data_IF_665436733960
#
_entry.id   IF_665436733960
#
_cell.length_a   1.000
_cell.length_b   1.000
_cell.length_c   1.000
_cell.angle_alpha   90.00
_cell.angle_beta   90.00
_cell.angle_gamma   90.00
#
_symmetry.space_group_name_H-M   'P 1'
#
loop_
_entity.id
_entity.type
_entity.pdbx_description
1 polymer ?
#
# COMPACT_ATOMS: atom_id res chain seq x y z
N UNK A 1 29.55 -10.48 -15.57
CA UNK A 1 28.56 -11.62 -14.57
C UNK A 1 27.29 -11.24 -15.09
N UNK A 2 26.53 -11.53 -16.20
CA UNK A 2 25.40 -10.69 -16.56
C UNK A 2 24.37 -11.61 -15.61
N UNK A 3 23.87 -10.80 -14.79
CA UNK A 3 22.56 -11.69 -13.95
C UNK A 3 20.72 -11.98 -14.74
N UNK A 4 20.68 -12.72 -14.56
CA UNK A 4 19.08 -13.04 -15.43
C UNK A 4 18.13 -13.46 -14.10
N UNK A 5 16.95 -12.88 -14.42
CA UNK A 5 16.07 -13.00 -13.34
C UNK A 5 14.99 -13.94 -14.35
N UNK A 6 14.60 -15.23 -13.48
CA UNK A 6 13.68 -16.19 -14.31
C UNK A 6 12.74 -16.56 -12.95
N UNK A 7 11.49 -15.54 -13.75
CA UNK A 7 9.97 -16.27 -13.19
C UNK A 7 9.57 -17.71 -13.12
N UNK A 8 9.31 -18.63 -11.84
CA UNK A 8 9.17 -19.79 -12.12
C UNK A 8 7.94 -19.84 -12.19
N UNK A 9 6.39 -19.26 -11.35
CA UNK A 9 5.16 -19.37 -11.51
C UNK A 9 4.54 -18.21 -10.01
N UNK A 10 2.97 -18.77 -10.37
CA UNK A 10 2.17 -18.17 -9.37
C UNK A 10 1.26 -19.31 -8.59
N UNK A 11 1.27 -19.45 -7.41
CA UNK A 11 0.92 -20.67 -6.64
C UNK A 11 -0.13 -20.23 -5.62
N UNK A 12 -1.38 -20.94 -6.16
CA UNK A 12 -2.42 -20.81 -4.98
C UNK A 12 -2.52 -21.54 -3.93
N UNK A 13 -2.96 -20.92 -2.69
CA UNK A 13 -2.88 -21.83 -1.48
C UNK A 13 -3.98 -21.19 -0.63
N UNK A 14 -4.24 -22.08 -0.14
CA UNK A 14 -5.44 -21.62 1.25
C UNK A 14 -4.71 -21.46 2.57
N UNK A 15 -3.55 -21.10 2.41
CA UNK A 15 -2.31 -21.13 3.86
C UNK A 15 -1.05 -20.67 3.41
N UNK A 16 -1.04 -19.49 3.89
CA UNK A 16 -0.03 -18.59 4.20
C UNK A 16 1.62 -18.72 5.30
N UNK A 17 1.34 -20.22 6.03
CA UNK A 17 2.19 -20.83 6.86
C UNK A 17 3.22 -21.39 6.63
N UNK A 18 4.11 -20.90 7.50
CA UNK A 18 5.76 -21.79 6.96
C UNK A 18 6.08 -23.36 5.95
N UNK A 19 5.19 -23.99 6.39
CA UNK A 19 5.06 -25.47 5.85
C UNK A 19 4.27 -25.21 5.03
N UNK A 20 3.50 -24.78 4.59
CA UNK A 20 2.47 -24.77 2.95
C UNK A 20 3.54 -23.78 2.26
N UNK A 21 4.47 -22.90 2.50
CA UNK A 21 5.05 -22.56 1.48
C UNK A 21 6.00 -22.72 1.21
N UNK A 22 7.01 -23.18 2.19
CA UNK A 22 8.05 -23.82 2.05
C UNK A 22 7.61 -25.45 1.07
N UNK A 23 6.65 -25.94 1.31
CA UNK A 23 6.24 -26.80 0.38
C UNK A 23 5.98 -26.77 -1.41
N UNK A 24 5.38 -25.35 -1.23
CA UNK A 24 5.32 -24.80 -2.40
C UNK A 24 6.86 -24.37 -3.33
N UNK A 25 7.62 -23.45 -2.44
CA UNK A 25 8.81 -23.41 -2.87
C UNK A 25 9.62 -25.05 -3.60
N UNK A 26 9.49 -25.82 -2.54
CA UNK A 26 10.02 -27.13 -2.95
C UNK A 26 9.64 -27.89 -3.80
N UNK A 27 8.70 -27.57 -4.05
CA UNK A 27 7.70 -28.58 -5.23
C UNK A 27 7.85 -27.83 -6.50
N UNK A 28 8.16 -26.16 -7.17
CA UNK A 28 8.17 -25.37 -7.77
C UNK A 28 9.73 -25.60 -8.51
N UNK A 29 10.66 -25.40 -7.66
CA UNK A 29 12.04 -25.93 -7.86
C UNK A 29 12.42 -27.26 -8.54
N UNK A 30 11.37 -28.33 -7.85
CA UNK A 30 11.41 -29.99 -8.01
C UNK A 30 11.28 -29.80 -10.12
N UNK A 31 9.61 -29.11 -9.88
CA UNK A 31 9.02 -29.15 -11.15
C UNK A 31 10.20 -28.93 -12.27
N UNK A 32 11.29 -27.71 -12.06
CA UNK A 32 12.06 -27.15 -13.26
C UNK A 32 13.41 -28.09 -12.64
N UNK A 33 13.40 -28.97 -12.28
CA UNK A 33 14.75 -29.87 -11.97
C UNK A 33 15.95 -29.17 -11.46
N UNK A 34 15.44 -28.23 -10.15
CA UNK A 34 16.44 -27.56 -9.62
C UNK A 34 16.49 -28.46 -8.48
N UNK A 35 17.85 -28.11 -8.23
CA UNK A 35 17.88 -28.92 -6.69
C UNK A 35 17.56 -28.57 -5.50
N UNK A 36 16.72 -29.16 -4.89
CA UNK A 36 16.59 -28.53 -3.27
C UNK A 36 17.42 -29.04 -2.02
N UNK A 37 18.24 -28.33 -1.61
CA UNK A 37 19.28 -28.62 -0.64
C UNK A 37 18.49 -29.22 0.07
N UNK A 38 19.03 -30.25 0.86
CA UNK A 38 18.39 -31.11 2.53
C UNK A 38 19.20 -30.63 3.46
N UNK A 39 19.47 -30.70 4.33
CA UNK A 39 20.28 -30.24 5.74
C UNK A 39 20.06 -30.91 6.66
N UNK A 40 21.09 -31.63 7.54
CA UNK A 40 20.69 -32.41 8.77
C UNK A 40 20.78 -31.45 10.11
N UNK A 41 19.65 -32.11 10.88
CA UNK A 41 19.11 -31.28 11.80
C UNK A 41 19.58 -31.36 13.36
N UNK A 42 21.08 -31.30 13.41
CA UNK A 42 22.10 -32.06 14.64
C UNK A 42 22.74 -30.96 15.53
N UNK A 43 22.26 -29.97 15.24
CA UNK A 43 22.95 -28.51 16.31
C UNK A 43 21.62 -27.70 16.93
N UNK A 44 20.55 -27.91 16.91
CA UNK A 44 19.36 -27.01 17.28
C UNK A 44 18.84 -26.63 18.71
N UNK A 45 19.41 -25.91 19.15
CA UNK A 45 18.85 -25.66 20.86
C UNK A 45 17.49 -25.15 21.16
N UNK A 46 16.96 -24.93 22.13
CA UNK A 46 15.92 -24.41 22.00
C UNK A 46 15.32 -22.99 22.73
N UNK A 47 16.15 -22.34 22.78
CA UNK A 47 16.85 -20.82 23.21
C UNK A 47 16.52 -19.88 21.93
N UNK A 48 16.57 -20.93 20.50
CA UNK A 48 16.13 -19.62 19.31
C UNK A 48 14.91 -19.66 18.80
N UNK A 49 13.75 -20.32 19.82
CA UNK A 49 11.95 -19.94 18.96
C UNK A 49 11.88 -18.36 19.21
N UNK A 50 11.90 -17.72 18.43
CA UNK A 50 11.54 -16.41 18.51
C UNK A 50 10.02 -16.43 18.06
N UNK A 51 9.38 -15.96 19.33
CA UNK A 51 7.41 -15.10 18.85
C UNK A 51 7.14 -15.52 17.99
N UNK A 52 5.98 -16.53 17.61
CA UNK A 52 5.02 -17.11 16.43
C UNK A 52 4.09 -16.36 15.58
N UNK A 53 4.50 -15.03 15.84
CA UNK A 53 3.21 -13.90 15.34
C UNK A 53 3.77 -13.27 14.33
N UNK A 54 4.90 -13.85 13.45
CA UNK A 54 5.14 -12.70 11.80
C UNK A 54 4.68 -13.33 10.77
N UNK A 55 3.79 -13.43 10.36
CA UNK A 55 3.03 -13.96 9.44
C UNK A 55 3.62 -13.17 8.04
N UNK A 56 4.49 -13.31 7.09
CA UNK A 56 4.38 -12.51 5.97
C UNK A 56 6.22 -12.37 5.65
N UNK A 57 6.48 -13.18 4.55
CA UNK A 57 7.82 -13.37 4.28
C UNK A 57 8.88 -13.99 4.88
N UNK A 58 8.52 -14.08 6.41
CA UNK A 58 9.32 -15.05 7.56
C UNK A 58 8.79 -16.50 6.86
N UNK A 59 9.04 -16.99 6.17
CA UNK A 59 9.22 -18.47 5.56
C UNK A 59 10.14 -18.84 6.49
N UNK A 60 10.01 -20.13 6.86
CA UNK A 60 11.35 -20.84 7.40
C UNK A 60 12.40 -20.79 6.71
N UNK A 61 13.48 -19.74 6.06
CA UNK A 61 14.60 -19.97 5.78
C UNK A 61 15.48 -20.28 7.09
N UNK A 62 14.83 -20.84 7.93
CA UNK A 62 15.44 -22.30 9.04
C UNK A 62 14.89 -23.01 8.72
N UNK A 63 14.58 -23.07 7.16
CA UNK A 63 15.17 -24.41 6.11
C UNK A 63 16.61 -24.87 6.78
N UNK A 64 17.06 -25.49 7.89
CA UNK A 64 18.21 -26.57 7.72
C UNK A 64 19.16 -25.95 6.71
N UNK A 65 19.84 -24.87 6.80
CA UNK A 65 20.72 -24.19 6.19
C UNK A 65 21.38 -23.87 7.53
N UNK A 66 22.36 -24.50 7.89
CA UNK A 66 23.75 -23.72 8.77
C UNK A 66 23.76 -22.99 8.93
N UNK A 67 24.28 -21.92 9.44
CA UNK A 67 24.65 -20.18 9.03
C UNK A 67 24.87 -20.04 7.60
N UNK A 68 23.95 -18.92 7.15
CA UNK A 68 24.17 -17.54 6.80
C UNK A 68 23.50 -17.07 6.11
N UNK A 69 23.34 -15.92 6.47
CA UNK A 69 22.47 -14.57 5.60
C UNK A 69 20.80 -15.15 5.68
N UNK A 70 19.98 -14.66 6.92
CA UNK A 70 18.91 -13.57 6.76
C UNK A 70 19.16 -12.64 6.06
N UNK A 71 18.40 -12.63 4.76
CA UNK A 71 18.36 -11.86 4.04
C UNK A 71 17.31 -11.00 3.74
N UNK A 72 17.26 -9.51 4.51
CA UNK A 72 15.76 -9.00 4.94
C UNK A 72 15.31 -8.03 2.69
N UNK A 73 14.54 -8.36 2.80
CA UNK A 73 13.66 -7.51 1.30
C UNK A 73 14.31 -6.13 2.44
N UNK A 74 14.73 -5.36 1.42
CA UNK A 74 15.33 -3.91 1.10
C UNK A 74 14.15 -2.99 1.52
N UNK A 75 13.00 -3.62 0.29
CA UNK A 75 12.06 -2.83 0.19
C UNK A 75 11.05 -2.81 1.15
N UNK A 76 11.29 -4.02 1.87
CA UNK A 76 10.43 -3.95 3.04
C UNK A 76 10.84 -3.50 4.47
N UNK A 77 12.45 -3.65 4.70
CA UNK A 77 13.22 -2.54 5.81
C UNK A 77 12.44 -1.18 5.47
N UNK A 78 12.70 -0.42 4.38
CA UNK A 78 12.74 0.70 4.04
C UNK A 78 10.86 0.81 4.02
N UNK A 79 9.84 0.15 3.86
CA UNK A 79 8.57 0.60 4.02
C UNK A 79 8.54 0.46 5.51
N UNK A 80 9.03 -0.45 6.56
CA UNK A 80 9.00 -0.38 8.04
C UNK A 80 9.73 0.96 8.86
N UNK A 81 10.55 1.08 8.18
CA UNK A 81 11.16 2.62 8.32
C UNK A 81 10.50 3.71 7.94
N UNK A 82 10.16 4.07 7.39
CA UNK A 82 8.83 5.23 7.02
C UNK A 82 7.98 5.00 7.59
N UNK A 83 7.21 3.79 7.54
CA UNK A 83 5.99 3.68 8.81
C UNK A 83 6.41 3.88 10.16
N UNK A 84 7.08 3.85 10.96
CA UNK A 84 7.76 4.04 11.91
C UNK A 84 8.22 5.38 12.08
N UNK A 85 8.97 6.19 11.34
CA UNK A 85 9.18 7.34 11.11
C UNK A 85 8.11 8.58 11.25
N UNK A 86 6.86 8.16 10.45
CA UNK A 86 6.24 9.00 10.19
C UNK A 86 4.84 8.84 11.35
N UNK A 87 4.76 7.17 11.85
CA UNK A 87 3.25 6.82 12.66
C UNK A 87 4.36 7.81 13.95
N UNK A 88 5.15 8.55 14.28
CA UNK A 88 5.39 9.02 15.33
C UNK A 88 5.49 10.69 15.40
N UNK A 89 4.92 11.04 13.98
CA UNK A 89 4.38 12.21 13.64
C UNK A 89 2.97 12.52 13.35
N UNK A 90 2.15 13.18 14.47
CA UNK A 90 0.51 12.88 14.50
C UNK A 90 -0.22 13.98 13.19
N UNK A 91 0.61 15.21 13.04
CA UNK A 91 0.05 16.02 11.60
C UNK A 91 -0.01 14.98 10.48
N UNK A 92 1.31 13.87 10.06
CA UNK A 92 1.19 13.25 9.18
C UNK A 92 0.22 12.42 9.47
N UNK A 93 -0.30 11.78 10.33
CA UNK A 93 -0.72 10.77 10.35
C UNK A 93 -2.83 11.53 10.22
N UNK A 94 -2.91 12.82 10.69
CA UNK A 94 -3.82 13.26 10.41
C UNK A 94 -4.11 13.62 9.23
N UNK A 95 -3.29 14.47 8.30
CA UNK A 95 -3.43 14.63 6.46
C UNK A 95 -3.33 13.08 5.42
N UNK A 96 -2.58 12.35 6.25
CA UNK A 96 -2.96 11.04 5.55
C UNK A 96 -4.70 10.62 5.79
N UNK A 97 -5.06 10.34 6.78
CA UNK A 97 -6.63 10.16 7.13
C UNK A 97 -7.14 11.03 6.63
N UNK A 98 -7.27 11.98 6.67
CA UNK A 98 -8.10 13.41 5.87
C UNK A 98 -8.03 13.51 4.77
N UNK A 99 -6.63 12.99 3.32
CA UNK A 99 -7.11 12.89 2.69
C UNK A 99 -7.29 11.49 2.23
N UNK A 100 -7.10 10.69 2.74
CA UNK A 100 -7.95 8.77 2.59
C UNK A 100 -9.92 9.19 2.95
N UNK A 101 -9.67 10.04 3.88
CA UNK A 101 -11.10 10.14 4.34
C UNK A 101 -12.21 11.36 2.66
N UNK A 102 -11.20 11.70 2.36
CA UNK A 102 -12.00 12.48 1.21
C UNK A 102 -11.65 11.70 0.09
N UNK A 103 -10.96 11.06 -0.57
CA UNK A 103 -11.05 10.10 -1.80
C UNK A 103 -12.14 8.84 -1.52
N UNK A 104 -12.22 8.33 -0.27
CA UNK A 104 -12.94 7.74 -0.05
C UNK A 104 -14.98 8.31 -0.27
N UNK A 105 -14.76 9.33 0.16
CA UNK A 105 -15.98 10.23 -0.18
C UNK A 105 -16.58 10.50 -1.13
N UNK A 106 -15.83 10.82 -1.82
CA UNK A 106 -15.66 11.03 -3.84
C UNK A 106 -15.70 9.71 -4.55
N UNK A 107 -15.00 8.59 -4.19
CA UNK A 107 -15.38 7.06 -4.27
C UNK A 107 -16.41 6.98 -4.23
N UNK A 108 -16.87 6.82 -2.76
CA UNK A 108 -18.47 6.00 -2.10
C UNK A 108 -19.62 6.15 -2.90
N UNK A 109 -19.74 6.83 -4.04
CA UNK A 109 -21.13 7.14 -5.04
C UNK A 109 -20.44 7.74 -6.28
N UNK A 110 -21.20 6.69 -7.35
CA UNK A 110 -20.87 6.79 -8.26
C UNK A 110 -21.52 8.45 -8.89
N UNK A 111 -22.26 9.10 -8.50
CA UNK A 111 -23.14 10.61 -9.01
C UNK A 111 -21.97 11.65 -8.56
N UNK A 112 -21.25 11.30 -7.33
CA UNK A 112 -20.04 12.39 -6.61
C UNK A 112 -19.12 12.31 -7.36
N UNK A 113 -18.26 10.52 -8.07
CA UNK A 113 -17.41 10.14 -8.54
C UNK A 113 -17.66 11.40 -10.30
N UNK A 114 -18.70 11.30 -10.58
CA UNK A 114 -19.17 11.69 -12.27
C UNK A 114 -19.29 13.08 -11.74
N UNK A 115 -19.97 13.67 -10.68
CA UNK A 115 -19.52 14.97 -10.39
C UNK A 115 -18.06 15.91 -10.72
N UNK A 116 -17.38 15.27 -9.68
CA UNK A 116 -16.19 15.38 -9.29
C UNK A 116 -15.20 15.37 -10.62
N UNK A 117 -15.56 13.98 -12.02
CA UNK A 117 -14.59 14.15 -12.89
C UNK A 117 -15.15 15.28 -14.20
N UNK A 118 -16.55 16.04 -13.91
CA UNK A 118 -16.77 16.70 -14.87
C UNK A 118 -15.93 18.34 -14.10
N UNK A 119 -15.52 18.51 -12.81
CA UNK A 119 -15.17 19.55 -12.30
C UNK A 119 -13.34 19.34 -12.19
N UNK A 120 -13.15 18.34 -12.82
CA UNK A 120 -12.03 17.98 -13.27
C UNK A 120 -11.39 18.39 -14.98
N UNK A 121 -12.52 17.25 -15.78
CA UNK A 121 -12.27 18.32 -16.77
C UNK A 121 -12.96 19.58 -17.06
N UNK A 122 -13.07 20.42 -16.17
CA UNK A 122 -13.47 22.05 -16.10
C UNK A 122 -12.47 22.94 -15.71
N UNK A 123 -11.65 22.59 -15.11
CA UNK A 123 -10.68 23.28 -14.12
C UNK A 123 -9.04 22.62 -14.92
N UNK A 124 -9.25 21.53 -15.36
CA UNK A 124 -7.85 20.77 -16.01
C UNK A 124 -8.06 20.74 -17.65
N UNK A 125 -8.51 20.99 -18.39
CA UNK A 125 -8.37 21.59 -19.57
C UNK A 125 -7.31 21.83 -20.44
N UNK A 126 -6.66 22.94 -19.79
CA UNK A 126 -5.28 23.27 -20.66
C UNK A 126 -3.79 22.17 -19.88
N UNK A 127 -3.39 21.88 -21.10
CA UNK A 127 -2.27 21.49 -21.31
C UNK A 127 -1.18 20.36 -20.78
N UNK A 128 -1.62 19.37 -20.18
CA UNK A 128 -1.09 17.99 -19.44
C UNK A 128 -1.92 16.96 -19.61
N UNK A 129 -1.61 16.20 -20.49
CA UNK A 129 -1.98 14.81 -20.84
C UNK A 129 -1.49 14.00 -19.90
N UNK A 130 -0.31 14.39 -19.02
CA UNK A 130 -0.48 13.72 -17.76
C UNK A 130 -1.32 13.44 -16.86
N UNK A 131 -2.39 14.71 -16.24
CA UNK A 131 -2.98 14.83 -15.56
C UNK A 131 -4.49 13.87 -15.98
N UNK A 132 -4.77 13.80 -17.58
CA UNK A 132 -5.28 12.69 -17.83
C UNK A 132 -5.63 11.61 -17.21
N UNK A 133 -4.54 11.04 -16.76
CA UNK A 133 -4.01 9.74 -16.74
C UNK A 133 -3.94 9.39 -14.99
N UNK A 134 -3.55 10.25 -14.27
CA UNK A 134 -3.45 9.90 -12.52
C UNK A 134 -5.02 10.53 -11.82
N UNK A 135 -5.18 9.02 -11.32
CA UNK A 135 -6.78 8.95 -10.84
C UNK A 135 -6.48 8.92 -9.09
N UNK A 136 -7.51 9.31 -8.54
CA UNK A 136 -7.44 9.28 -7.29
C UNK A 136 -7.75 7.54 -6.56
N UNK A 137 -6.79 7.61 -6.19
CA UNK A 137 -6.99 6.23 -5.08
C UNK A 137 -6.71 5.99 -3.91
N UNK A 138 -7.09 5.38 -3.44
CA UNK A 138 -7.30 5.29 -1.45
C UNK A 138 -5.85 5.11 -1.43
N UNK A 139 -5.85 5.38 0.00
CA UNK A 139 -4.33 5.21 0.76
C UNK A 139 -3.89 3.85 0.72
N UNK A 140 -3.07 2.90 0.20
CA UNK A 140 -2.66 1.23 0.83
C UNK A 140 -2.63 1.70 2.19
N UNK A 141 -3.24 0.68 3.33
CA UNK A 141 -3.04 0.54 4.80
C UNK A 141 -0.95 0.60 5.00
N UNK A 142 -0.64 -1.24 4.52
CA UNK A 142 0.59 -1.82 4.54
C UNK A 142 1.58 -1.40 3.71
N UNK A 143 1.39 -0.65 2.63
CA UNK A 143 2.27 -0.29 1.47
C UNK A 143 2.81 1.22 1.48
N UNK A 144 3.87 1.63 2.35
CA UNK A 144 3.81 2.91 2.07
C UNK A 144 4.55 3.49 0.94
N UNK A 145 5.59 2.49 -0.07
CA UNK A 145 5.46 2.65 -1.38
C UNK A 145 4.53 3.08 -2.37
N UNK A 146 3.13 2.45 -1.97
CA UNK A 146 2.05 2.68 -2.78
C UNK A 146 1.20 3.69 -2.31
N UNK A 147 1.18 4.52 -1.21
CA UNK A 147 0.85 5.69 -0.52
C UNK A 147 1.45 7.28 -1.59
N UNK A 148 2.98 6.89 -1.95
CA UNK A 148 3.42 8.09 -2.25
C UNK A 148 2.62 8.30 -4.25
N UNK A 149 2.44 7.80 -4.60
CA UNK A 149 1.34 7.60 -6.05
C UNK A 149 -0.15 8.28 -5.82
N UNK A 150 -0.41 7.93 -4.45
CA UNK A 150 -1.95 8.16 -4.15
C UNK A 150 -1.79 9.63 -3.86
N UNK A 151 -0.73 10.28 -2.99
CA UNK A 151 -0.41 11.94 -2.44
C UNK A 151 -0.43 12.52 -3.24
N UNK A 152 0.70 11.89 -4.42
CA UNK A 152 1.17 12.70 -5.76
C UNK A 152 -0.19 12.79 -6.62
N UNK A 153 -1.23 11.83 -6.59
CA UNK A 153 -2.56 11.99 -7.23
C UNK A 153 -3.52 13.52 -6.51
N UNK A 154 -3.71 12.80 -5.47
CA UNK A 154 -4.60 13.83 -4.57
C UNK A 154 -3.59 15.49 -4.89
N UNK A 155 -2.28 15.68 -4.83
CA UNK A 155 -1.74 17.43 -5.01
C UNK A 155 -2.03 17.41 -6.74
N UNK A 156 -2.13 16.72 -7.39
CA UNK A 156 -2.20 16.42 -8.60
C UNK A 156 -3.58 17.44 -9.03
N UNK A 157 -4.35 16.72 -8.54
CA UNK A 157 -6.16 17.40 -8.14
C UNK A 157 -6.50 18.29 -7.27
N UNK A 158 -5.63 18.64 -6.30
CA UNK A 158 -5.92 19.31 -5.00
C UNK A 158 -6.84 20.73 -5.26
N UNK A 159 -6.72 21.33 -6.72
CA UNK A 159 -7.78 22.50 -6.67
C UNK A 159 -9.06 22.03 -6.93
N UNK A 160 -9.23 21.00 -8.00
CA UNK A 160 -10.56 19.94 -8.68
C UNK A 160 -11.24 19.79 -7.26
N UNK A 161 -10.21 19.02 -5.71
CA UNK A 161 -10.87 18.97 -5.11
C UNK A 161 -11.61 19.91 -3.74
N UNK A 162 -10.67 20.92 -3.68
CA UNK A 162 -11.20 22.08 -3.02
C UNK A 162 -12.88 22.57 -3.88
N UNK A 163 -12.80 22.72 -5.13
CA UNK A 163 -13.99 22.98 -5.84
C UNK A 163 -15.39 22.15 -5.61
N UNK A 164 -14.92 21.00 -5.67
CA UNK A 164 -15.71 20.14 -5.44
C UNK A 164 -16.38 19.88 -3.51
N UNK A 165 -15.56 20.42 -2.92
CA UNK A 165 -16.19 20.52 -1.51
C UNK A 165 -16.72 22.41 -1.30
N UNK A 166 -16.25 22.87 -2.21
CA UNK A 166 -17.23 24.22 -1.81
C UNK A 166 -18.17 23.80 -2.77
N UNK A 167 -18.91 23.41 -3.98
CA UNK A 167 -19.90 23.04 -4.54
C UNK A 167 -20.93 22.29 -3.76
N UNK A 168 -20.39 21.08 -3.06
CA UNK A 168 -20.76 20.44 -1.97
C UNK A 168 -21.66 21.31 -0.71
N UNK A 169 -20.52 22.40 0.02
CA UNK A 169 -20.91 23.10 0.99
C UNK A 169 -21.89 23.72 0.63
N UNK A 170 -22.69 24.86 -0.75
CA UNK A 170 -23.39 24.99 -1.60
C UNK A 170 -24.83 24.63 -1.43
N UNK A 171 -24.62 22.97 -1.35
CA UNK A 171 -25.74 22.38 -1.96
C UNK A 171 -26.47 22.08 -0.97
N UNK A 172 -27.56 22.11 -1.04
CA UNK A 172 -29.26 22.51 0.17
C UNK A 172 -29.28 21.11 0.12
N UNK A 173 -29.27 20.25 -0.53
CA UNK A 173 -29.80 18.72 -0.45
C UNK A 173 -29.63 18.02 -0.07
N UNK A 174 -28.30 17.62 0.93
CA UNK A 174 -27.44 17.23 1.67
C UNK A 174 -27.15 17.81 2.70
N UNK A 175 -28.10 18.84 3.91
CA UNK A 175 -27.57 19.48 4.75
C UNK A 175 -26.47 18.53 6.33
N UNK A 176 -26.12 17.23 6.29
CA UNK A 176 -25.57 16.26 7.11
C UNK A 176 -24.25 16.34 6.32
N UNK A 177 -24.13 16.62 5.04
CA UNK A 177 -22.53 16.75 4.71
C UNK A 177 -21.98 17.89 4.74
N UNK A 178 -22.56 18.61 4.86
CA UNK A 178 -21.71 20.18 5.21
C UNK A 178 -21.26 20.43 6.24
N UNK A 179 -21.36 19.89 7.47
CA UNK A 179 -20.44 20.00 8.95
C UNK A 179 -19.20 19.46 8.40
N UNK A 180 -19.30 17.98 7.79
CA UNK A 180 -18.42 17.09 7.80
C UNK A 180 -17.40 18.00 6.68
N UNK A 181 -18.12 18.56 5.27
CA UNK A 181 -17.17 18.98 4.22
C UNK A 181 -16.22 20.34 5.32
N UNK A 182 -17.23 21.24 5.50
CA UNK A 182 -16.40 22.62 6.33
C UNK A 182 -15.48 21.89 7.27
N UNK A 183 -15.68 20.99 8.37
CA UNK A 183 -14.60 20.37 8.83
C UNK A 183 -13.28 20.33 8.56
N UNK A 184 -13.40 19.61 7.10
CA UNK A 184 -12.34 18.76 6.41
C UNK A 184 -11.90 19.94 5.43
N UNK A 185 -12.89 20.74 4.93
CA UNK A 185 -12.01 22.30 4.36
C UNK A 185 -10.74 23.01 5.22
N UNK A 186 -11.64 23.40 6.03
CA UNK A 186 -10.56 23.93 7.67
C UNK A 186 -9.32 23.08 7.54
N UNK A 187 -9.59 21.66 7.37
CA UNK A 187 -8.48 21.35 7.70
C UNK A 187 -7.05 21.45 6.51
N UNK A 188 -7.73 21.02 5.19
CA UNK A 188 -7.41 21.27 4.03
C UNK A 188 -6.47 22.88 3.68
N UNK A 189 -7.27 23.77 4.15
CA UNK A 189 -6.60 24.78 4.11
C UNK A 189 -5.91 25.63 4.98
N UNK A 190 -5.47 24.87 6.06
CA UNK A 190 -4.86 24.78 7.21
C UNK A 190 -3.25 24.40 6.82
N UNK A 191 -3.37 23.66 5.90
CA UNK A 191 -2.09 23.00 5.45
C UNK A 191 -1.43 23.52 4.47
#
# INVERSE_FOLDING_TARGET
>A
MESEEVFLGCHTTIRTNADTLLHLVKTSLLAFGLPFPVFEDKDMTEQQMLPENVIGCRLNCRLKIQKHCTLYCLGHQLNLCVQDSLGVIPEVSIALESMNSVVHFIKNSPKKLNRFNNIVKDLEMDDDPHLDNIVLRPLCPKRWVMRLPTVDAFLAHYASILEFMDELKNDRTEPAKKEWVEGYLRGLETF
#
